data_IF_630971028504
#
_entry.id   IF_630971028504
#
_cell.length_a   1.000
_cell.length_b   1.000
_cell.length_c   1.000
_cell.angle_alpha   90.00
_cell.angle_beta   90.00
_cell.angle_gamma   90.00
#
_symmetry.space_group_name_H-M   'P 1'
#
loop_
_entity.id
_entity.type
_entity.pdbx_description
1 polymer ?
#
# COMPACT_ATOMS: atom_id res chain seq x y z
N UNK A 1 -10.32 -8.24 34.74
CA UNK A 1 -10.42 -7.37 33.41
C UNK A 1 -10.24 -8.58 32.10
N UNK A 2 -10.98 -7.98 30.93
CA UNK A 2 -11.05 -8.82 30.31
C UNK A 2 -10.43 -8.20 28.86
N UNK A 3 -9.40 -8.82 28.46
CA UNK A 3 -8.78 -8.49 27.36
C UNK A 3 -9.63 -7.96 25.92
N UNK A 4 -9.58 -6.81 25.20
CA UNK A 4 -10.15 -6.55 23.89
C UNK A 4 -9.58 -7.70 23.23
N UNK A 5 -11.09 -8.47 22.66
CA UNK A 5 -10.48 -9.82 22.22
C UNK A 5 -10.49 -9.02 20.42
N UNK A 6 -9.66 -10.07 19.37
CA UNK A 6 -10.29 -9.48 18.27
C UNK A 6 -11.47 -9.96 17.67
N UNK A 7 -12.19 -8.88 17.00
CA UNK A 7 -13.54 -9.09 16.91
C UNK A 7 -13.49 -8.58 15.19
N UNK A 8 -12.16 -8.83 14.53
CA UNK A 8 -12.36 -9.40 12.79
C UNK A 8 -12.40 -10.80 12.68
N UNK A 9 -13.93 -11.06 11.73
CA UNK A 9 -13.85 -12.34 11.56
C UNK A 9 -13.88 -11.85 10.09
N UNK A 10 -12.98 -11.87 8.91
CA UNK A 10 -13.11 -11.80 7.76
C UNK A 10 -14.13 -10.48 7.38
N UNK A 11 -13.71 -10.40 5.44
CA UNK A 11 -14.57 -9.59 5.03
C UNK A 11 -15.89 -9.99 4.40
N UNK A 12 -16.67 -9.27 4.64
CA UNK A 12 -17.91 -9.22 3.85
C UNK A 12 -17.86 -9.45 3.13
N UNK A 13 -17.42 -9.17 1.76
CA UNK A 13 -16.97 -9.26 0.61
C UNK A 13 -15.86 -8.83 0.32
N UNK A 14 -14.99 -10.19 0.22
CA UNK A 14 -13.15 -10.11 0.01
C UNK A 14 -12.90 -9.01 -1.49
N UNK A 15 -14.05 -9.15 -2.45
CA UNK A 15 -13.67 -8.20 -3.75
C UNK A 15 -14.08 -6.79 -3.51
N UNK A 16 -15.04 -6.93 -2.17
CA UNK A 16 -15.02 -5.08 -2.40
C UNK A 16 -14.68 -5.01 -0.83
N UNK A 17 -13.40 -5.07 0.06
CA UNK A 17 -13.36 -4.68 1.33
C UNK A 17 -13.41 -3.41 1.75
N UNK A 18 -13.96 -2.87 3.24
CA UNK A 18 -14.85 -1.40 3.46
C UNK A 18 -12.94 -1.06 3.99
N UNK A 19 -12.92 0.39 3.97
CA UNK A 19 -11.89 0.83 4.92
C UNK A 19 -11.66 0.69 5.94
N UNK A 20 -12.71 0.44 7.30
CA UNK A 20 -13.09 -0.17 8.47
C UNK A 20 -12.54 -1.67 8.73
N UNK A 21 -13.00 -2.55 7.53
CA UNK A 21 -12.66 -4.23 7.60
C UNK A 21 -11.06 -4.30 7.72
N UNK A 22 -10.62 -3.24 6.24
CA UNK A 22 -9.29 -3.56 5.90
C UNK A 22 -8.25 -2.99 7.20
N UNK A 23 -8.54 -1.87 7.98
CA UNK A 23 -7.86 -1.19 9.16
C UNK A 23 -8.13 -2.53 10.17
N UNK A 24 -8.98 -3.25 10.22
CA UNK A 24 -9.45 -4.05 11.35
C UNK A 24 -8.41 -5.16 10.77
N UNK A 25 -8.40 -5.87 9.80
CA UNK A 25 -7.93 -7.03 9.15
C UNK A 25 -6.37 -6.37 10.13
N UNK A 26 -5.91 -5.49 9.34
CA UNK A 26 -4.35 -5.04 8.99
C UNK A 26 -3.81 -5.46 10.76
N UNK A 27 -4.71 -5.24 11.82
CA UNK A 27 -3.68 -5.07 12.96
C UNK A 27 -3.96 -6.88 13.47
N UNK A 28 -4.58 -7.72 12.42
CA UNK A 28 -4.79 -8.73 13.00
C UNK A 28 -4.60 -10.31 11.25
N UNK A 29 -3.54 -9.55 10.63
CA UNK A 29 -3.65 -10.02 9.44
C UNK A 29 -3.99 -11.72 9.30
N UNK A 30 -3.87 -12.55 10.82
CA UNK A 30 -3.42 -13.82 10.86
C UNK A 30 -4.51 -14.39 10.67
N UNK A 31 -5.61 -13.50 11.64
CA UNK A 31 -7.24 -13.91 11.55
C UNK A 31 -8.04 -14.88 10.39
N UNK A 32 -7.43 -14.26 9.10
CA UNK A 32 -7.96 -14.26 8.03
C UNK A 32 -6.91 -15.67 7.08
N UNK A 33 -7.07 -16.51 6.69
CA UNK A 33 -5.79 -16.94 5.45
C UNK A 33 -5.72 -15.93 4.38
N UNK A 34 -4.67 -15.67 3.76
CA UNK A 34 -4.74 -15.09 2.87
C UNK A 34 -5.10 -15.91 1.29
N UNK A 35 -4.75 -17.14 1.65
CA UNK A 35 -4.86 -18.35 0.56
C UNK A 35 -6.61 -18.52 -0.08
N UNK A 36 -7.39 -17.84 1.09
CA UNK A 36 -9.36 -17.46 0.48
C UNK A 36 -9.60 -16.15 0.29
N UNK A 37 -8.69 -15.42 -0.07
CA UNK A 37 -8.97 -14.20 -0.81
C UNK A 37 -8.37 -14.26 -2.09
N UNK A 38 -9.17 -13.27 -3.06
CA UNK A 38 -8.71 -13.04 -4.46
C UNK A 38 -7.56 -13.23 -4.71
N UNK A 39 -7.04 -14.02 -5.82
CA UNK A 39 -5.35 -14.07 -6.09
C UNK A 39 -5.07 -13.05 -6.47
N UNK A 40 -5.73 -11.77 -6.93
CA UNK A 40 -4.91 -10.66 -7.19
C UNK A 40 -5.34 -9.63 -5.95
N UNK A 41 -5.39 -10.02 -4.85
CA UNK A 41 -5.82 -9.11 -3.76
C UNK A 41 -5.75 -7.60 -3.40
N UNK A 42 -4.38 -7.57 -3.30
CA UNK A 42 -3.22 -6.40 -3.50
C UNK A 42 -3.29 -5.49 -4.51
N UNK A 43 -3.56 -5.94 -6.07
CA UNK A 43 -4.31 -5.42 -7.03
C UNK A 43 -5.37 -4.52 -6.81
N UNK A 44 -6.64 -5.78 -6.55
CA UNK A 44 -7.48 -4.69 -6.28
C UNK A 44 -7.95 -3.70 -4.89
N UNK A 45 -7.21 -4.11 -3.62
CA UNK A 45 -7.00 -3.02 -2.77
C UNK A 45 -6.19 -2.12 -2.85
N UNK A 46 -5.40 -2.09 -4.19
CA UNK A 46 -4.62 -0.59 -3.99
C UNK A 46 -4.90 0.42 -4.97
N UNK A 47 -6.56 0.67 -5.41
CA UNK A 47 -6.97 1.86 -5.24
C UNK A 47 -7.82 2.69 -4.66
N UNK A 48 -8.28 4.08 -5.41
CA UNK A 48 -8.15 5.48 -5.34
C UNK A 48 -9.63 4.87 -3.53
N UNK A 49 -10.37 3.96 -4.09
CA UNK A 49 -11.05 4.17 -2.85
C UNK A 49 -10.52 3.44 -1.20
N UNK A 50 -9.29 2.84 -1.48
CA UNK A 50 -8.71 2.13 0.08
C UNK A 50 -7.28 2.84 0.32
N UNK A 51 -6.74 3.61 -1.20
CA UNK A 51 -5.13 4.03 -0.80
C UNK A 51 -4.81 5.14 0.44
N UNK A 52 -5.94 5.76 0.82
CA UNK A 52 -5.90 6.64 2.45
C UNK A 52 -5.58 5.82 3.33
N UNK A 53 -6.85 5.08 3.94
CA UNK A 53 -6.26 4.13 5.04
C UNK A 53 -5.02 2.81 4.71
N UNK A 54 -5.00 2.82 3.23
CA UNK A 54 -3.49 1.86 3.26
C UNK A 54 -2.68 2.92 3.21
N UNK A 55 -2.31 3.84 3.15
CA UNK A 55 -1.38 4.79 3.41
C UNK A 55 -1.02 4.95 5.06
N UNK A 56 -2.43 5.05 5.51
CA UNK A 56 -2.28 5.28 7.45
C UNK A 56 -1.56 3.97 7.63
N UNK A 57 -1.62 2.92 7.27
CA UNK A 57 -1.39 1.48 7.97
C UNK A 57 0.17 1.03 7.06
N UNK A 58 0.47 2.12 6.71
CA UNK A 58 1.75 2.09 5.78
C UNK A 58 2.66 2.83 6.85
N UNK A 59 2.28 4.01 7.03
CA UNK A 59 2.68 4.88 8.11
C UNK A 59 2.99 4.63 9.36
N UNK A 60 2.20 3.93 10.10
CA UNK A 60 2.30 2.79 11.41
C UNK A 60 3.55 1.66 11.86
N UNK A 61 4.44 2.17 12.23
CA UNK A 61 5.32 1.48 12.13
C UNK A 61 5.09 -0.14 13.08
N UNK A 62 3.60 -0.09 14.05
CA UNK A 62 3.52 -0.78 14.65
C UNK A 62 2.66 -2.27 13.99
N UNK A 63 1.79 -1.68 13.10
CA UNK A 63 1.34 -2.65 11.80
C UNK A 63 1.79 -3.43 11.42
N UNK A 64 1.41 -4.79 12.03
CA UNK A 64 1.69 -6.44 11.06
C UNK A 64 1.36 -6.32 9.71
N UNK A 65 0.52 -5.72 9.14
CA UNK A 65 0.51 -5.62 7.81
C UNK A 65 0.89 -4.49 7.06
N UNK A 66 1.94 -3.98 7.53
CA UNK A 66 2.86 -2.93 7.00
C UNK A 66 3.37 -3.22 5.79
N UNK A 67 4.07 -4.46 5.72
CA UNK A 67 4.44 -4.62 4.25
C UNK A 67 3.64 -4.63 3.00
N UNK A 68 2.41 -5.61 3.55
CA UNK A 68 1.32 -5.21 2.45
C UNK A 68 1.09 -4.13 2.29
N UNK A 69 0.74 -3.12 3.17
CA UNK A 69 0.32 -1.72 2.65
C UNK A 69 1.06 -0.96 2.03
N UNK A 70 2.64 -1.21 2.13
CA UNK A 70 3.93 -0.54 1.88
C UNK A 70 3.71 -1.52 0.02
N UNK A 71 3.04 -2.54 -0.74
CA UNK A 71 3.57 -3.06 -1.50
C UNK A 71 2.33 -1.97 -2.36
N UNK A 72 0.94 -2.02 -1.34
CA UNK A 72 0.00 -1.32 -2.42
C UNK A 72 0.24 0.03 -2.83
N UNK A 73 1.18 0.72 -1.81
CA UNK A 73 1.74 2.19 -2.50
C UNK A 73 2.71 2.18 -3.52
N UNK A 74 3.02 0.79 -3.23
CA UNK A 74 4.19 0.51 -5.18
C UNK A 74 3.10 0.53 -6.09
N UNK A 75 2.19 -0.21 -6.18
CA UNK A 75 1.44 -0.88 -7.19
C UNK A 75 0.58 0.84 -7.70
N UNK A 76 0.37 1.25 -6.40
CA UNK A 76 -0.68 2.94 -6.98
C UNK A 76 0.15 3.59 -7.55
N UNK A 77 1.89 3.88 -7.09
CA UNK A 77 2.36 5.14 -7.75
C UNK A 77 2.53 4.34 -9.22
N UNK A 78 3.07 3.14 -9.52
CA UNK A 78 2.81 2.10 -10.78
C UNK A 78 1.95 2.94 -11.59
N UNK A 79 0.87 2.55 -11.06
CA UNK A 79 -0.60 2.28 -11.66
C UNK A 79 -1.24 3.58 -12.37
N UNK A 80 -0.36 5.10 -11.38
CA UNK A 80 -0.63 5.98 -11.72
C UNK A 80 0.40 6.35 -12.94
N UNK A 81 1.41 6.14 -13.03
CA UNK A 81 2.30 6.11 -14.18
C UNK A 81 2.21 5.63 -15.03
N UNK A 82 1.94 4.06 -14.91
CA UNK A 82 1.56 3.39 -16.22
C UNK A 82 0.21 3.72 -16.76
N UNK A 83 -0.68 4.49 -16.37
CA UNK A 83 -1.43 4.67 -16.67
C UNK A 83 -2.00 6.48 -17.06
N UNK A 84 -0.92 6.89 -16.92
CA UNK A 84 -0.62 8.42 -17.24
C UNK A 84 -1.65 9.28 -16.39
N UNK A 85 -2.25 8.87 -15.04
CA UNK A 85 -3.03 9.34 -13.97
C UNK A 85 -4.09 8.81 -14.61
N UNK A 86 -5.21 8.42 -15.37
CA UNK A 86 -6.19 8.07 -15.77
C UNK A 86 -6.46 7.39 -14.60
N UNK A 87 -5.81 6.21 -13.71
CA UNK A 87 -6.51 5.53 -12.98
C UNK A 87 -6.84 6.06 -11.60
N UNK A 88 -5.49 7.21 -11.17
CA UNK A 88 -6.33 8.47 -10.30
C UNK A 88 -5.54 9.49 -10.24
N UNK A 89 -6.14 10.34 -9.42
CA UNK A 89 -5.44 11.82 -9.34
C UNK A 89 -3.93 11.72 -9.26
N UNK A 90 -2.58 12.64 -9.97
CA UNK A 90 -1.48 12.74 -9.87
C UNK A 90 -1.38 13.19 -8.72
N UNK A 91 -2.22 14.72 -8.05
CA UNK A 91 -2.21 15.43 -7.10
C UNK A 91 -2.25 14.73 -5.59
N UNK A 92 -2.94 13.31 -5.37
CA UNK A 92 -2.83 11.93 -4.65
C UNK A 92 -1.71 11.52 -4.07
N UNK A 93 -1.20 11.35 -4.76
CA UNK A 93 -0.19 10.49 -4.89
C UNK A 93 1.12 11.72 -4.47
N UNK A 94 1.11 12.69 -5.40
CA UNK A 94 2.28 13.84 -4.69
C UNK A 94 1.97 14.02 -3.30
N UNK A 95 0.42 14.43 -2.85
CA UNK A 95 0.43 14.67 -1.37
C UNK A 95 1.10 13.66 -0.18
N UNK A 96 0.65 11.91 -0.45
CA UNK A 96 1.06 10.84 0.07
C UNK A 96 2.55 10.76 -0.16
N UNK A 97 3.32 11.35 -1.12
CA UNK A 97 4.74 11.64 -1.11
C UNK A 97 5.37 12.82 -0.37
N UNK A 98 4.57 13.67 -0.40
CA UNK A 98 5.14 14.88 0.52
C UNK A 98 4.68 14.65 2.07
N UNK A 99 3.95 14.12 2.36
CA UNK A 99 3.84 13.53 3.89
C UNK A 99 4.77 12.11 4.02
N UNK A 100 5.20 11.53 3.15
CA UNK A 100 6.08 10.29 3.55
C UNK A 100 7.53 10.70 3.89
N UNK A 101 7.65 12.25 3.15
CA UNK A 101 8.65 12.26 3.05
C UNK A 101 9.00 13.28 4.46
N UNK A 102 7.92 13.99 5.06
CA UNK A 102 8.11 14.67 6.81
C UNK A 102 7.60 13.98 7.62
N UNK A 103 7.30 12.59 7.54
CA UNK A 103 6.76 12.45 8.99
C UNK A 103 7.33 10.52 8.65
N UNK A 104 7.20 10.01 7.46
CA UNK A 104 7.59 8.90 7.53
C UNK A 104 9.23 8.14 7.78
N UNK A 105 9.46 7.03 8.25
CA UNK A 105 10.48 6.70 8.96
C UNK A 105 11.59 6.02 7.42
N UNK A 106 12.46 5.61 7.81
CA UNK A 106 13.18 4.67 6.55
C UNK A 106 12.81 4.06 5.78
N UNK A 107 11.75 3.10 5.71
CA UNK A 107 11.17 2.53 4.77
C UNK A 107 9.85 2.76 4.39
N UNK A 108 8.88 4.00 4.90
CA UNK A 108 8.24 4.72 3.69
C UNK A 108 8.47 5.89 2.87
N UNK A 109 9.63 6.38 3.45
CA UNK A 109 11.00 7.78 3.02
C UNK A 109 11.42 7.05 1.92
N UNK A 110 11.82 5.54 1.84
CA UNK A 110 12.44 5.04 0.57
C UNK A 110 11.35 4.93 -0.26
N UNK A 111 10.07 4.57 0.05
CA UNK A 111 8.88 4.86 -1.39
C UNK A 111 8.31 5.87 -1.73
N UNK A 112 8.90 6.82 -0.33
CA UNK A 112 8.27 8.36 -0.98
C UNK A 112 9.67 9.02 -2.02
N UNK A 113 10.87 8.28 -1.62
CA UNK A 113 12.04 8.69 -2.78
C UNK A 113 11.57 8.19 -3.86
N UNK A 114 11.50 6.78 -4.15
CA UNK A 114 11.03 6.22 -5.24
C UNK A 114 10.16 6.72 -6.55
N UNK A 115 8.94 7.10 -5.71
CA UNK A 115 7.75 7.33 -6.19
C UNK A 115 8.02 9.29 -6.62
N UNK A 116 8.50 9.66 -6.03
CA UNK A 116 9.32 11.01 -6.43
C UNK A 116 10.20 11.06 -7.90
N UNK A 117 11.11 9.90 -7.97
CA UNK A 117 11.91 9.97 -8.27
C UNK A 117 10.96 9.27 -10.17
N UNK A 118 10.39 8.27 -9.58
CA UNK A 118 9.07 7.96 -11.26
C UNK A 118 8.16 8.81 -11.51
N UNK A 119 7.44 9.93 -10.82
CA UNK A 119 6.96 10.96 -11.34
C UNK A 119 7.72 11.69 -11.91
N UNK A 120 9.09 12.04 -11.60
CA UNK A 120 9.96 13.29 -12.48
C UNK A 120 10.68 12.14 -13.19
N UNK A 121 10.89 10.87 -13.37
CA UNK A 121 11.45 10.05 -14.71
C UNK A 121 10.51 8.89 -14.56
N UNK A 122 9.59 9.08 -15.60
CA UNK A 122 8.43 8.12 -15.91
C UNK A 122 8.98 6.44 -16.56
N UNK A 123 9.98 7.09 -17.24
CA UNK A 123 10.72 5.98 -18.41
C UNK A 123 11.27 4.94 -17.25
N UNK A 124 11.84 5.25 -16.16
CA UNK A 124 12.09 4.37 -14.50
C UNK A 124 11.64 3.66 -14.65
N UNK A 125 9.95 3.15 -14.74
CA UNK A 125 9.52 2.40 -14.35
C UNK A 125 9.71 0.68 -14.85
N UNK A 126 9.55 0.10 -14.18
CA UNK A 126 10.00 -1.37 -14.10
C UNK A 126 9.15 -2.35 -13.13
N UNK A 127 8.08 -3.44 -14.28
CA UNK A 127 6.83 -3.47 -13.33
C UNK A 127 7.51 -4.62 -12.36
N UNK A 128 8.24 -5.49 -13.20
CA UNK A 128 8.91 -6.23 -12.24
C UNK A 128 9.32 -6.25 -10.95
N UNK A 129 10.05 -4.86 -10.95
CA UNK A 129 10.79 -4.34 -9.57
C UNK A 129 9.88 -3.57 -8.69
N UNK A 130 8.74 -2.96 -9.22
CA UNK A 130 7.65 -2.29 -8.25
C UNK A 130 6.55 -3.40 -8.16
N UNK A 131 6.34 -4.08 -8.93
CA UNK A 131 4.90 -4.44 -8.61
C UNK A 131 4.87 -5.76 -8.13
N UNK A 132 6.05 -6.16 -8.30
CA UNK A 132 6.16 -8.08 -8.19
C UNK A 132 7.36 -8.50 -6.89
N UNK A 133 7.33 -6.79 -6.00
CA UNK A 133 7.82 -7.50 -4.85
C UNK A 133 9.35 -7.16 -4.75
N UNK A 134 9.80 -6.03 -5.89
CA UNK A 134 11.70 -6.30 -5.44
C UNK A 134 11.93 -5.14 -4.77
N UNK A 135 11.61 -4.22 -5.19
CA UNK A 135 11.70 -3.22 -4.47
C UNK A 135 10.97 -3.13 -2.44
N UNK A 136 9.66 -3.93 -2.41
CA UNK A 136 9.25 -4.13 -1.51
C UNK A 136 9.97 -5.67 -0.47
N UNK A 137 10.67 -6.34 -1.16
CA UNK A 137 11.19 -7.06 -0.73
C UNK A 137 12.71 -6.81 -0.21
N UNK A 138 13.48 -6.41 -1.19
CA UNK A 138 14.66 -5.49 -0.75
C UNK A 138 14.80 -4.14 -1.39
N UNK A 139 14.41 -3.19 0.13
CA UNK A 139 14.49 -1.56 0.01
C UNK A 139 15.74 -0.95 -0.52
N UNK A 140 15.60 -0.07 -1.27
CA UNK A 140 16.59 0.70 -1.77
C UNK A 140 16.07 1.73 -2.29
N UNK A 141 16.73 3.02 -2.24
CA UNK A 141 16.59 3.87 -3.49
C UNK A 141 17.12 3.97 -4.65
N UNK A 142 16.65 4.49 -5.66
CA UNK A 142 16.59 4.23 -7.11
C UNK A 142 17.49 5.73 -7.10
N UNK A 143 18.58 5.47 -7.90
CA UNK A 143 19.39 6.59 -8.26
C UNK A 143 19.19 6.96 -9.91
#
# INVERSE_FOLDING_TARGET
MTVQQSTFRGFANPVDPKPAELRAWAYQPDSVELQSMPADWDLLVAGDYLISPLFELAMDRACPARRFALHCLYIYAADGIRTNFRAHPKRRLRKMVEQAEQDGDELIGTWAHNARMLLARPELFDYHEWCEGGLVRHPRRLS
#
